data_IF_322800860840
#
_entry.id   IF_322800860840
#
_cell.length_a   1.000
_cell.length_b   1.000
_cell.length_c   1.000
_cell.angle_alpha   90.00
_cell.angle_beta   90.00
_cell.angle_gamma   90.00
#
_symmetry.space_group_name_H-M   'P 1'
#
loop_
_entity.id
_entity.type
_entity.pdbx_description
1 polymer ?
#
# COMPACT_ATOMS: atom_id res chain seq x y z
N UNK A 1 -50.79 -6.95 79.02
CA UNK A 1 -49.17 -6.95 78.80
C UNK A 1 -49.19 -7.17 77.11
N UNK A 2 -48.83 -5.84 76.34
CA UNK A 2 -48.84 -5.97 75.00
C UNK A 2 -47.09 -6.36 74.63
N UNK A 3 -46.95 -7.24 74.04
CA UNK A 3 -45.27 -7.35 73.74
C UNK A 3 -45.49 -6.58 72.49
N UNK A 4 -44.32 -5.93 72.50
CA UNK A 4 -44.32 -5.31 70.93
C UNK A 4 -42.98 -6.01 70.30
N UNK A 5 -43.63 -6.52 69.09
CA UNK A 5 -42.09 -7.48 68.16
C UNK A 5 -41.58 -6.33 67.13
N UNK A 6 -40.69 -6.34 67.07
CA UNK A 6 -39.45 -5.79 67.06
C UNK A 6 -39.22 -6.02 65.09
N UNK A 7 -39.71 -5.69 63.93
CA UNK A 7 -39.46 -5.78 62.31
C UNK A 7 -37.67 -5.40 62.18
N UNK A 8 -36.92 -6.56 62.06
CA UNK A 8 -35.61 -6.66 61.64
C UNK A 8 -35.69 -6.12 59.98
N UNK A 9 -35.34 -4.82 59.62
CA UNK A 9 -35.36 -4.37 58.09
C UNK A 9 -33.63 -5.06 57.64
N UNK A 10 -33.67 -6.21 57.08
CA UNK A 10 -32.34 -6.81 56.35
C UNK A 10 -32.16 -5.88 55.39
N UNK A 11 -31.12 -5.62 55.29
CA UNK A 11 -30.29 -4.06 53.59
C UNK A 11 -29.85 -5.78 53.51
N UNK A 12 -30.52 -5.90 52.09
CA UNK A 12 -29.91 -6.63 51.12
C UNK A 12 -29.09 -5.58 50.17
N UNK A 13 -27.49 -6.05 50.28
CA UNK A 13 -26.65 -5.63 49.47
C UNK A 13 -26.56 -6.33 48.62
N UNK A 14 -26.75 -5.82 46.82
CA UNK A 14 -26.43 -6.03 46.12
C UNK A 14 -24.99 -6.08 44.92
N UNK A 15 -24.40 -7.49 45.11
CA UNK A 15 -23.02 -6.61 44.59
C UNK A 15 -22.85 -6.23 43.18
N UNK A 16 -22.34 -4.63 43.06
CA UNK A 16 -22.28 -4.13 41.61
C UNK A 16 -21.28 -5.21 41.15
N UNK A 17 -21.58 -5.77 39.71
CA UNK A 17 -21.11 -6.27 39.00
C UNK A 17 -20.17 -5.46 38.05
N UNK A 18 -18.75 -5.40 38.83
CA UNK A 18 -17.88 -4.07 38.12
C UNK A 18 -17.82 -4.93 36.89
N UNK A 19 -18.64 -4.43 35.63
CA UNK A 19 -17.74 -5.07 34.47
C UNK A 19 -16.40 -4.59 33.61
N UNK A 20 -15.41 -5.70 33.94
CA UNK A 20 -14.43 -5.74 33.45
C UNK A 20 -14.40 -5.71 32.11
N UNK A 21 -14.66 -4.49 31.49
CA UNK A 21 -14.42 -4.65 30.04
C UNK A 21 -12.91 -5.38 29.46
N UNK A 22 -12.62 -6.12 29.18
CA UNK A 22 -11.28 -6.82 28.76
C UNK A 22 -11.22 -6.25 27.24
N UNK A 23 -10.11 -5.73 26.87
CA UNK A 23 -9.40 -5.00 25.93
C UNK A 23 -10.30 -5.79 24.95
N UNK A 24 -10.78 -5.39 23.94
CA UNK A 24 -10.81 -6.73 22.63
C UNK A 24 -9.43 -6.49 21.77
N UNK A 25 -10.03 -7.30 21.42
CA UNK A 25 -8.63 -8.26 20.47
C UNK A 25 -7.42 -7.04 19.67
N UNK A 26 -6.34 -6.70 19.77
CA UNK A 26 -5.86 -5.37 19.48
C UNK A 26 -6.53 -5.29 17.79
N UNK A 27 -6.90 -3.74 17.42
CA UNK A 27 -8.20 -3.41 16.82
C UNK A 27 -7.17 -3.52 15.47
N UNK A 28 -7.91 -4.14 14.59
CA UNK A 28 -7.14 -3.90 12.91
C UNK A 28 -7.51 -2.52 12.41
N UNK A 29 -6.68 -1.87 12.13
CA UNK A 29 -6.91 -0.33 11.55
C UNK A 29 -7.81 -0.30 10.96
N UNK A 30 -8.44 0.95 10.73
CA UNK A 30 -9.59 0.53 9.96
C UNK A 30 -9.29 1.57 9.22
N UNK A 31 -10.15 1.13 7.95
CA UNK A 31 -10.43 1.88 6.62
C UNK A 31 -10.91 3.52 6.51
N UNK A 32 -11.02 4.17 7.46
CA UNK A 32 -11.60 5.27 7.88
C UNK A 32 -11.49 6.64 6.46
N UNK A 33 -12.44 7.67 6.58
CA UNK A 33 -12.56 8.52 5.24
C UNK A 33 -11.01 9.18 5.62
N UNK A 34 -10.65 9.49 6.67
CA UNK A 34 -9.35 10.05 6.71
C UNK A 34 -8.31 9.49 6.73
N UNK A 35 -8.09 8.17 7.04
CA UNK A 35 -7.21 7.23 6.41
C UNK A 35 -6.82 7.05 4.83
N UNK A 36 -8.30 6.98 4.12
CA UNK A 36 -8.07 6.73 2.66
C UNK A 36 -7.72 8.43 2.30
N UNK A 37 -8.16 9.20 2.80
CA UNK A 37 -7.68 10.56 2.51
C UNK A 37 -6.63 10.98 2.63
N UNK A 38 -5.65 10.34 3.79
CA UNK A 38 -4.23 10.42 3.97
C UNK A 38 -3.55 10.20 2.75
N UNK A 39 -3.72 8.64 2.94
CA UNK A 39 -2.91 7.75 2.32
C UNK A 39 -2.75 8.31 0.49
N UNK A 40 -4.28 9.20 -0.08
CA UNK A 40 -4.43 9.46 -1.50
C UNK A 40 -3.54 11.21 -1.61
N UNK A 41 -3.50 11.86 -0.11
CA UNK A 41 -3.09 13.09 -0.55
C UNK A 41 -1.92 13.24 -0.39
N UNK A 42 -1.04 12.28 0.27
CA UNK A 42 0.28 11.95 0.74
C UNK A 42 0.95 11.70 -0.34
N UNK A 43 0.64 10.42 -0.91
CA UNK A 43 0.88 9.96 -2.03
C UNK A 43 1.15 10.76 -2.92
N UNK A 44 -0.03 12.03 -3.57
CA UNK A 44 0.09 12.80 -4.84
C UNK A 44 0.81 14.12 -4.16
N UNK A 45 1.15 14.16 -2.78
CA UNK A 45 2.11 15.20 -2.97
C UNK A 45 3.02 14.82 -2.72
N UNK A 46 3.68 13.75 -2.83
CA UNK A 46 5.09 13.18 -2.70
C UNK A 46 5.38 12.97 -4.73
N UNK A 47 4.33 12.49 -5.53
CA UNK A 47 4.83 12.39 -6.62
C UNK A 47 4.63 14.13 -7.20
N UNK A 48 3.94 14.81 -7.30
CA UNK A 48 3.80 16.36 -7.16
C UNK A 48 5.82 17.00 -7.39
N UNK A 49 6.11 16.44 -6.34
CA UNK A 49 7.38 17.03 -5.87
C UNK A 49 8.63 16.22 -6.56
N UNK A 50 8.27 15.46 -7.26
CA UNK A 50 9.43 14.27 -8.14
C UNK A 50 10.35 15.41 -8.64
N UNK A 51 12.03 15.25 -8.31
CA UNK A 51 12.80 15.64 -9.26
C UNK A 51 14.03 14.66 -10.07
N UNK A 52 13.97 14.72 -10.96
CA UNK A 52 13.30 15.72 -12.07
C UNK A 52 12.14 16.08 -12.10
N UNK A 53 11.25 17.15 -12.45
CA UNK A 53 9.80 16.98 -12.79
C UNK A 53 9.36 15.68 -13.79
N UNK A 54 8.48 15.85 -13.55
CA UNK A 54 7.20 14.68 -14.70
C UNK A 54 6.90 15.05 -15.31
N UNK A 55 6.50 14.55 -16.29
CA UNK A 55 5.31 15.14 -17.74
C UNK A 55 4.11 14.75 -17.73
N UNK A 56 4.14 13.16 -17.65
CA UNK A 56 2.74 12.34 -17.51
C UNK A 56 2.41 11.82 -16.01
N UNK A 57 2.52 12.17 -15.06
CA UNK A 57 2.48 11.97 -13.16
C UNK A 57 1.00 11.81 -13.24
N UNK A 58 -0.08 10.99 -13.28
CA UNK A 58 -1.32 10.69 -13.37
C UNK A 58 -1.79 11.51 -11.51
N UNK A 59 -2.42 11.60 -11.21
CA UNK A 59 -3.12 12.09 -9.86
C UNK A 59 -3.58 10.52 -9.70
N UNK A 60 -3.36 10.12 -8.21
CA UNK A 60 -3.53 8.78 -7.74
C UNK A 60 -5.29 8.99 -7.14
N UNK A 61 -6.22 8.31 -7.18
CA UNK A 61 -7.31 8.22 -6.57
C UNK A 61 -7.50 6.93 -5.82
N UNK A 62 -8.49 6.85 -5.17
CA UNK A 62 -8.45 5.46 -4.33
C UNK A 62 -9.32 4.42 -4.82
N UNK A 63 -8.90 3.19 -4.60
CA UNK A 63 -9.72 1.78 -4.74
C UNK A 63 -9.87 1.07 -4.24
N UNK A 64 -11.13 0.50 -3.84
CA UNK A 64 -11.74 -0.21 -2.63
C UNK A 64 -11.33 -1.63 -2.75
N UNK A 65 -10.68 -1.92 -4.43
CA UNK A 65 -10.84 -3.20 -4.67
C UNK A 65 -9.36 -3.68 -4.24
N UNK A 66 -8.39 -2.36 -4.53
CA UNK A 66 -6.93 -2.42 -4.13
C UNK A 66 -6.66 -2.73 -2.62
N UNK A 67 -7.61 -1.72 -2.04
CA UNK A 67 -7.73 -2.17 -0.61
C UNK A 67 -8.10 -2.64 0.27
N UNK A 68 -8.93 -3.50 -0.19
CA UNK A 68 -9.43 -4.97 0.30
C UNK A 68 -8.52 -5.94 0.35
N UNK A 69 -7.84 -6.16 -1.03
CA UNK A 69 -6.63 -6.71 -1.22
C UNK A 69 -5.47 -6.58 -0.19
N UNK A 70 -4.82 -4.94 0.21
CA UNK A 70 -3.93 -4.78 0.81
C UNK A 70 -4.54 -5.28 1.96
N UNK A 71 -5.36 -5.31 2.78
CA UNK A 71 -5.58 -4.87 3.98
C UNK A 71 -6.13 -6.74 4.08
N UNK A 72 -6.10 -7.71 3.42
CA UNK A 72 -6.24 -9.32 3.46
C UNK A 72 -4.74 -9.49 3.36
N UNK A 73 -3.81 -8.90 2.84
CA UNK A 73 -2.37 -9.51 3.26
C UNK A 73 -1.67 -8.72 4.55
N UNK A 74 -2.15 -7.66 4.74
CA UNK A 74 -1.35 -7.36 5.85
C UNK A 74 -1.84 -7.71 7.32
N UNK A 75 -3.07 -8.85 7.35
CA UNK A 75 -3.19 -9.55 8.19
C UNK A 75 -2.86 -10.82 8.23
N UNK A 76 -1.97 -11.20 7.27
CA UNK A 76 -1.61 -12.28 7.25
C UNK A 76 0.18 -11.92 7.86
N UNK A 77 0.67 -10.91 8.46
CA UNK A 77 1.64 -10.48 9.02
C UNK A 77 2.91 -10.72 8.13
N UNK A 78 2.61 -10.70 7.27
CA UNK A 78 3.92 -11.64 6.85
C UNK A 78 5.09 -10.11 5.77
N UNK A 79 6.13 -9.70 6.21
CA UNK A 79 6.95 -9.13 5.47
C UNK A 79 6.94 -9.60 3.93
N UNK A 80 6.83 -9.54 3.35
CA UNK A 80 6.75 -9.76 1.56
C UNK A 80 6.05 -9.94 0.99
N UNK A 81 6.24 -9.64 -0.22
CA UNK A 81 5.33 -9.46 -1.68
C UNK A 81 4.19 -10.20 -1.68
N UNK A 82 3.16 -10.15 -1.76
CA UNK A 82 1.76 -10.18 -1.99
C UNK A 82 1.67 -11.59 -3.27
N UNK A 83 1.91 -13.07 -3.44
CA UNK A 83 2.25 -13.96 -4.58
C UNK A 83 0.67 -13.73 -5.76
N UNK A 84 -0.42 -13.36 -4.92
CA UNK A 84 -1.74 -13.53 -5.95
C UNK A 84 -1.96 -12.03 -6.38
N UNK A 85 -1.09 -11.20 -6.61
CA UNK A 85 -0.83 -9.94 -7.19
C UNK A 85 -0.23 -10.06 -8.61
N UNK A 86 0.09 -10.88 -8.85
CA UNK A 86 0.55 -11.27 -10.43
C UNK A 86 -0.33 -12.52 -11.13
N UNK A 87 -1.34 -13.00 -10.29
CA UNK A 87 -2.51 -14.04 -10.91
C UNK A 87 -3.71 -13.42 -11.24
N UNK A 88 -3.98 -13.10 -12.51
CA UNK A 88 -5.63 -12.58 -12.92
C UNK A 88 -6.36 -12.92 -12.19
N UNK A 89 -7.00 -12.06 -12.00
CA UNK A 89 -8.63 -12.24 -11.36
C UNK A 89 -8.16 -12.08 -9.56
N UNK A 90 -7.13 -12.40 -9.13
CA UNK A 90 -6.90 -12.49 -7.48
C UNK A 90 -6.31 -11.24 -6.76
N UNK A 91 -5.46 -10.81 -7.36
CA UNK A 91 -5.42 -9.09 -6.80
C UNK A 91 -6.53 -8.18 -7.05
N UNK A 92 -7.03 -7.91 -8.19
CA UNK A 92 -8.45 -7.08 -8.54
C UNK A 92 -8.70 -7.49 -9.96
N UNK A 93 -10.64 -7.64 -9.72
CA UNK A 93 -11.19 -8.26 -10.72
C UNK A 93 -10.97 -7.51 -12.16
N UNK A 94 -10.53 -6.31 -12.29
CA UNK A 94 -10.14 -5.56 -13.70
C UNK A 94 -8.76 -5.35 -13.80
N UNK A 95 -7.86 -5.31 -12.74
CA UNK A 95 -6.47 -4.85 -13.29
C UNK A 95 -5.52 -6.37 -13.26
N UNK A 96 -5.35 -6.65 -14.16
CA UNK A 96 -4.12 -7.48 -14.50
C UNK A 96 -2.77 -8.01 -13.51
N UNK A 97 -2.63 -7.01 -13.22
CA UNK A 97 -1.26 -6.52 -12.88
C UNK A 97 -1.34 -5.63 -11.69
N UNK A 98 -0.81 -5.67 -10.70
CA UNK A 98 -0.76 -4.88 -9.47
C UNK A 98 0.56 -4.51 -8.85
N UNK A 99 0.53 -3.67 -8.28
CA UNK A 99 2.25 -3.41 -7.41
C UNK A 99 2.10 -3.38 -6.20
N UNK A 100 3.05 -3.91 -5.12
CA UNK A 100 2.69 -3.17 -3.70
C UNK A 100 4.28 -2.77 -2.88
N UNK A 101 3.74 -1.75 -2.20
CA UNK A 101 4.65 -1.46 -1.04
C UNK A 101 4.20 -2.20 0.55
N UNK A 102 5.56 -2.55 0.73
CA UNK A 102 5.26 -2.89 2.45
C UNK A 102 5.90 -1.91 3.22
N UNK A 103 5.32 -1.42 5.01
CA UNK A 103 6.37 -1.12 5.73
C UNK A 103 5.92 -1.71 6.55
N UNK A 104 6.77 -1.86 7.73
CA UNK A 104 6.83 -2.46 8.90
C UNK A 104 7.44 -1.37 9.96
N UNK A 105 6.65 -1.16 10.96
CA UNK A 105 7.00 -0.71 12.67
C UNK A 105 6.67 -1.26 13.91
N UNK A 106 7.23 -1.32 14.55
CA UNK A 106 7.34 -1.62 16.67
C UNK A 106 6.59 -0.29 16.55
N UNK A 107 7.06 0.41 16.32
CA UNK A 107 6.11 2.11 17.11
C UNK A 107 4.89 2.38 16.50
N UNK A 108 4.36 3.75 16.91
CA UNK A 108 3.38 4.43 16.55
C UNK A 108 3.03 4.57 15.02
N UNK A 109 2.08 3.70 14.11
CA UNK A 109 1.72 4.03 12.94
C UNK A 109 1.63 5.10 12.39
N UNK A 110 2.14 5.80 11.62
CA UNK A 110 1.33 6.69 10.66
C UNK A 110 1.70 6.65 9.27
N UNK A 111 0.86 7.07 8.01
CA UNK A 111 0.46 6.78 6.79
C UNK A 111 1.77 7.52 6.43
N UNK A 112 2.05 8.67 6.47
CA UNK A 112 3.24 9.76 6.81
C UNK A 112 4.86 9.18 6.59
N UNK A 113 4.80 8.65 7.66
CA UNK A 113 6.49 7.73 8.44
C UNK A 113 6.41 6.87 7.43
N UNK A 114 5.29 5.94 7.00
CA UNK A 114 5.51 4.73 5.65
C UNK A 114 5.62 5.46 4.43
N UNK A 115 5.18 6.58 3.94
CA UNK A 115 5.79 7.24 2.82
C UNK A 115 6.87 7.79 2.85
N UNK A 116 7.43 8.28 3.73
CA UNK A 116 8.46 9.13 4.08
C UNK A 116 9.59 8.02 3.95
N UNK A 117 9.72 6.70 4.74
CA UNK A 117 10.74 5.60 4.22
C UNK A 117 10.72 5.18 2.80
N UNK A 118 9.61 5.14 2.31
CA UNK A 118 9.29 4.83 0.79
C UNK A 118 10.11 5.96 -0.23
N UNK A 119 10.05 7.07 0.02
CA UNK A 119 10.80 8.04 -0.59
C UNK A 119 11.66 8.18 -0.87
N UNK A 120 12.56 8.04 1.01
CA UNK A 120 13.98 8.20 1.20
C UNK A 120 14.65 7.26 0.14
N UNK A 121 13.83 6.05 -0.34
CA UNK A 121 15.11 5.17 -1.33
C UNK A 121 15.35 6.39 -2.43
N UNK A 122 14.18 7.08 -2.98
CA UNK A 122 14.90 8.15 -4.34
C UNK A 122 16.23 8.81 -4.27
N UNK A 123 17.01 8.87 -2.85
CA UNK A 123 18.35 9.37 -2.96
C UNK A 123 19.04 8.61 -3.37
N UNK A 124 18.54 6.96 -3.83
CA UNK A 124 19.90 6.22 -3.91
C UNK A 124 19.35 5.97 -5.68
N UNK A 125 18.52 6.32 -6.35
CA UNK A 125 17.31 6.11 -7.67
C UNK A 125 18.42 7.14 -8.67
N UNK A 126 19.15 6.81 -9.41
CA UNK A 126 19.96 7.66 -10.52
C UNK A 126 18.84 7.11 -11.97
N UNK A 127 17.96 8.48 -11.86
CA UNK A 127 17.07 8.86 -13.15
C UNK A 127 17.57 8.46 -14.41
N UNK A 128 18.49 9.16 -14.88
CA UNK A 128 18.81 8.81 -16.39
C UNK A 128 19.46 7.80 -16.64
N UNK A 129 20.25 6.98 -15.12
CA UNK A 129 20.70 5.89 -15.50
C UNK A 129 19.37 4.86 -15.74
N UNK A 130 18.37 4.97 -14.92
CA UNK A 130 17.35 4.13 -14.74
C UNK A 130 17.50 3.12 -13.28
N UNK A 131 18.74 3.65 -12.84
CA UNK A 131 19.75 2.10 -11.34
C UNK A 131 19.33 3.02 -10.50
N UNK A 132 19.43 2.20 -9.48
CA UNK A 132 19.79 1.97 -7.89
C UNK A 132 21.09 1.56 -7.88
N UNK A 133 22.04 2.52 -6.42
CA UNK A 133 23.19 2.59 -6.20
C UNK A 133 23.10 1.00 -5.89
N UNK A 134 24.55 0.36 -6.23
CA UNK A 134 24.75 -1.11 -6.03
C UNK A 134 24.31 -1.72 -4.72
N UNK A 135 23.95 -2.47 -4.21
CA UNK A 135 23.29 -3.59 -3.34
C UNK A 135 22.16 -2.57 -2.52
N UNK A 136 21.59 -2.01 -3.13
CA UNK A 136 20.47 -1.16 -2.51
C UNK A 136 19.08 -1.35 -3.69
N UNK A 137 17.96 -1.07 -2.68
CA UNK A 137 17.00 -1.26 -3.50
C UNK A 137 16.05 0.04 -3.67
N UNK A 138 15.48 0.34 -4.75
CA UNK A 138 15.16 1.71 -4.68
C UNK A 138 13.03 1.30 -5.01
N UNK A 139 12.83 0.20 -4.88
CA UNK A 139 11.49 0.14 -5.86
C UNK A 139 10.02 0.25 -5.25
N UNK A 140 10.32 0.63 -3.61
CA UNK A 140 9.66 1.34 -3.08
C UNK A 140 9.23 3.18 -3.65
N UNK A 141 10.35 3.73 -3.82
CA UNK A 141 10.38 4.88 -4.32
C UNK A 141 9.90 4.95 -5.33
N UNK A 142 10.21 4.12 -6.85
CA UNK A 142 9.70 4.22 -7.74
C UNK A 142 8.34 3.28 -8.11
N UNK A 143 7.81 2.47 -7.30
CA UNK A 143 6.55 2.24 -7.58
C UNK A 143 5.61 3.33 -7.11
N UNK A 144 6.36 3.94 -5.63
CA UNK A 144 5.48 4.85 -5.45
C UNK A 144 5.26 6.84 -6.53
N UNK A 145 5.98 6.66 -7.12
CA UNK A 145 6.47 7.43 -8.19
C UNK A 145 6.15 7.16 -9.63
N UNK A 146 5.62 6.14 -9.35
CA UNK A 146 5.20 5.48 -11.08
C UNK A 146 3.97 6.34 -11.64
N UNK A 147 4.42 6.92 -12.68
CA UNK A 147 3.95 7.89 -13.82
C UNK A 147 2.17 7.18 -14.28
N UNK A 148 2.54 5.92 -14.43
CA UNK A 148 1.17 5.60 -15.08
C UNK A 148 0.32 4.63 -14.38
N UNK A 149 0.15 4.76 -12.94
CA UNK A 149 0.18 4.28 -11.78
C UNK A 149 -0.65 5.26 -10.76
N UNK A 150 -2.32 5.13 -11.00
CA UNK A 150 -3.85 6.12 -11.18
C UNK A 150 -4.79 5.52 -10.13
N UNK A 151 -4.15 4.12 -9.81
CA UNK A 151 -5.60 3.77 -8.48
C UNK A 151 -4.22 3.53 -7.40
N UNK A 152 -4.82 3.36 -6.42
CA UNK A 152 -4.29 3.20 -4.95
C UNK A 152 -5.40 2.40 -3.98
N UNK A 153 -4.71 1.71 -3.25
CA UNK A 153 -5.09 1.07 -2.20
C UNK A 153 -3.99 0.67 -1.13
N UNK A 154 -5.09 0.99 0.28
CA UNK A 154 -4.17 1.03 1.17
C UNK A 154 -4.72 -0.08 2.18
N UNK A 155 -3.92 -0.90 3.13
CA UNK A 155 -4.68 -1.35 4.34
C UNK A 155 -3.20 -1.19 5.71
N UNK A 156 -3.58 -1.25 6.90
CA UNK A 156 -2.34 -1.55 8.03
C UNK A 156 -3.03 -2.73 8.69
N UNK A 157 -2.29 -3.72 9.31
CA UNK A 157 -2.95 -4.31 10.44
C UNK A 157 -1.71 -4.52 11.96
N UNK A 158 -2.39 -4.54 13.10
CA UNK A 158 -1.22 -4.86 14.14
C UNK A 158 -1.02 -6.50 14.54
N UNK A 159 0.08 -6.70 14.37
CA UNK A 159 0.47 -8.07 14.05
C UNK A 159 1.10 -8.14 16.15
N UNK A 160 0.24 -8.65 16.42
CA UNK A 160 0.80 -9.05 17.99
C UNK A 160 1.39 -10.15 18.37
N UNK A 161 1.31 -11.20 17.52
CA UNK A 161 2.63 -12.08 17.46
C UNK A 161 4.00 -12.00 16.67
N UNK A 162 4.24 -10.80 16.12
CA UNK A 162 5.14 -10.34 15.57
C UNK A 162 4.53 -10.59 13.68
N UNK A 163 5.73 -10.18 12.71
CA UNK A 163 5.51 -10.03 11.60
C UNK A 163 6.74 -11.32 10.77
N UNK A 164 6.07 -11.80 10.09
CA UNK A 164 7.17 -13.01 9.53
C UNK A 164 8.43 -12.19 8.51
N UNK A 165 9.25 -12.60 8.97
CA UNK A 165 10.55 -12.55 7.47
C UNK A 165 10.90 -11.12 7.94
N UNK A 166 10.58 -10.55 9.34
CA UNK A 166 11.18 -9.15 10.07
C UNK A 166 11.31 -9.61 11.61
N UNK A 167 12.34 -9.63 11.98
CA UNK A 167 12.37 -10.10 13.74
C UNK A 167 12.30 -8.63 14.03
N UNK A 168 10.96 -9.46 14.47
CA UNK A 168 9.57 -7.74 15.08
C UNK A 168 8.93 -9.16 16.30
N UNK A 169 8.43 -9.06 17.11
CA UNK A 169 7.71 -9.71 17.81
C UNK A 169 6.48 -9.39 18.67
N UNK A 170 6.34 -8.24 17.71
CA UNK A 170 5.14 -7.34 17.54
C UNK A 170 4.89 -6.31 16.79
N UNK A 171 4.15 -5.49 15.99
CA UNK A 171 4.24 -4.50 15.32
C UNK A 171 3.21 -4.41 14.49
N UNK A 172 3.23 -3.53 13.53
CA UNK A 172 2.42 -2.84 12.51
C UNK A 172 2.94 -2.95 11.01
N UNK A 173 1.94 -3.53 10.28
CA UNK A 173 2.51 -3.69 8.59
C UNK A 173 1.95 -3.01 8.36
N UNK A 174 1.46 -2.49 7.25
CA UNK A 174 1.01 -1.51 6.41
C UNK A 174 1.54 -2.02 4.84
N UNK A 175 0.54 -2.07 4.06
CA UNK A 175 0.38 -2.26 2.98
C UNK A 175 -0.63 -1.20 1.67
N UNK A 176 0.46 -1.18 0.37
CA UNK A 176 -0.28 -0.02 -0.50
C UNK A 176 -0.18 -1.02 -1.86
N UNK A 177 -1.60 -1.15 -2.48
CA UNK A 177 -1.33 -1.91 -3.64
C UNK A 177 -1.76 -0.37 -4.57
N UNK A 178 -1.32 -0.41 -5.81
CA UNK A 178 -0.89 0.28 -7.22
C UNK A 178 -1.72 -0.86 -8.55
N UNK A 179 -1.80 0.43 -8.85
CA UNK A 179 -2.77 -0.05 -10.49
C UNK A 179 -2.45 1.03 -11.39
N UNK A 180 -2.11 0.71 -12.72
CA UNK A 180 -1.41 -0.39 -12.84
C UNK A 180 -0.45 -0.89 -12.00
N UNK A 181 0.64 -1.70 -12.25
CA UNK A 181 1.56 -2.11 -11.59
C UNK A 181 2.50 -1.17 -12.26
N UNK A 182 3.65 -0.52 -11.35
CA UNK A 182 4.77 0.09 -11.81
C UNK A 182 6.12 -0.94 -11.93
N UNK A 183 7.15 -0.21 -11.54
CA UNK A 183 8.42 -1.36 -11.72
C UNK A 183 8.71 -1.98 -12.95
N UNK A 184 8.21 -1.50 -14.09
CA UNK A 184 8.46 -2.61 -15.05
C UNK A 184 9.90 -2.42 -15.72
N UNK A 185 10.32 -3.31 -16.26
CA UNK A 185 11.51 -3.88 -16.51
C UNK A 185 12.19 -3.03 -17.70
N UNK A 186 13.29 -2.56 -17.55
CA UNK A 186 13.95 -1.19 -18.32
C UNK A 186 12.92 -0.08 -18.96
N UNK A 187 12.27 0.38 -18.64
CA UNK A 187 11.20 1.50 -18.04
C UNK A 187 11.25 2.40 -17.01
N UNK A 188 11.11 3.76 -17.41
CA UNK A 188 11.84 4.78 -16.22
C UNK A 188 10.37 4.85 -15.50
N UNK A 189 10.68 5.47 -14.06
CA UNK A 189 9.21 5.17 -13.70
C UNK A 189 8.37 6.47 -13.85
N UNK A 190 8.61 7.39 -14.50
CA UNK A 190 7.73 8.24 -15.26
C UNK A 190 8.65 9.20 -16.60
N UNK A 191 8.16 10.25 -17.19
CA UNK A 191 8.61 10.87 -18.71
C UNK A 191 9.23 12.36 -17.74
N UNK A 192 10.58 12.72 -17.99
CA UNK A 192 11.25 13.85 -17.26
C UNK A 192 10.51 14.79 -18.40
N UNK A 193 10.05 15.90 -17.71
CA UNK A 193 9.65 17.15 -18.64
C UNK A 193 8.82 18.02 -17.01
N UNK A 194 8.46 19.36 -17.97
CA UNK A 194 7.78 20.09 -17.67
C UNK A 194 6.50 19.50 -17.03
N UNK A 195 5.55 19.59 -16.03
CA UNK A 195 4.59 18.83 -15.55
C UNK A 195 3.07 19.19 -16.06
N UNK A 196 2.50 17.80 -16.43
CA UNK A 196 1.38 17.87 -16.96
C UNK A 196 1.30 18.05 -18.65
N UNK A 197 2.30 18.13 -18.95
CA UNK A 197 3.00 18.19 -20.82
C UNK A 197 2.18 17.24 -21.38
N UNK A 198 1.77 15.94 -20.84
CA UNK A 198 1.39 15.02 -21.81
C UNK A 198 -0.41 15.33 -21.42
N UNK A 199 -1.14 15.82 -20.91
CA UNK A 199 -1.96 15.83 -20.62
C UNK A 199 -2.63 17.51 -20.99
N UNK A 200 -2.00 18.30 -20.94
CA UNK A 200 -2.25 19.37 -20.72
C UNK A 200 -3.11 20.03 -20.03
N UNK A 201 -3.09 21.68 -19.70
CA UNK A 201 -3.70 22.79 -18.75
C UNK A 201 -4.57 22.00 -18.02
N UNK A 202 -5.72 21.92 -18.92
CA UNK A 202 -7.45 21.30 -18.23
C UNK A 202 -7.46 20.07 -17.40
N UNK A 203 -6.30 19.21 -17.99
CA UNK A 203 -6.09 17.72 -17.13
C UNK A 203 -4.78 17.80 -15.83
N UNK A 204 -4.43 19.04 -16.06
CA UNK A 204 -3.63 19.73 -15.04
C UNK A 204 -3.87 19.47 -13.62
N UNK A 205 -3.70 19.11 -12.16
CA UNK A 205 -4.12 19.61 -10.98
C UNK A 205 -2.85 19.30 -10.32
N UNK A 206 -2.36 20.40 -9.49
CA UNK A 206 -1.44 20.39 -9.02
C UNK A 206 0.07 19.64 -9.33
N UNK A 207 0.11 19.88 -10.46
CA UNK A 207 1.40 19.24 -11.65
C UNK A 207 0.81 17.54 -11.47
N UNK A 208 0.14 17.27 -11.80
CA UNK A 208 -0.26 15.69 -12.38
C UNK A 208 -1.54 16.17 -12.90
N UNK A 209 -1.50 14.94 -13.52
CA UNK A 209 -2.60 14.75 -14.83
C UNK A 209 -3.64 13.96 -14.25
N UNK A 210 -5.03 14.56 -14.36
CA UNK A 210 -6.18 13.93 -13.75
C UNK A 210 -6.83 12.70 -15.31
N UNK A 211 -7.14 11.86 -14.71
CA UNK A 211 -7.77 10.33 -15.66
C UNK A 211 -8.62 10.62 -16.39
N UNK A 212 -9.72 11.34 -15.87
CA UNK A 212 -10.91 11.04 -16.38
C UNK A 212 -11.24 11.05 -17.76
N UNK A 213 -10.63 11.67 -18.58
CA UNK A 213 -10.89 11.47 -20.16
C UNK A 213 -9.38 11.13 -21.28
N UNK A 214 -8.70 11.07 -20.35
CA UNK A 214 -7.30 9.81 -20.66
C UNK A 214 -7.55 8.76 -20.60
N UNK A 215 -8.10 8.17 -21.70
CA UNK A 215 -8.25 6.75 -21.05
C UNK A 215 -7.32 6.52 -22.21
N UNK A 216 -5.60 5.73 -21.55
CA UNK A 216 -4.82 5.61 -21.57
C UNK A 216 -5.34 4.47 -23.04
N UNK A 217 -5.71 4.84 -24.26
CA UNK A 217 -5.74 3.46 -25.41
C UNK A 217 -4.74 2.77 -24.87
N UNK A 218 -5.25 2.20 -23.99
CA UNK A 218 -4.39 0.56 -24.18
C UNK A 218 -5.36 -0.20 -25.29
N UNK A 219 -4.26 0.35 -26.61
CA UNK A 219 -4.85 0.58 -27.84
C UNK A 219 -4.75 -0.94 -28.04
N UNK A 220 -4.95 -1.85 -29.10
CA UNK A 220 -4.94 -3.45 -29.00
C UNK A 220 -3.34 -4.29 -29.38
N UNK A 221 -2.27 -3.19 -28.82
CA UNK A 221 -1.39 -4.01 -28.32
C UNK A 221 -1.26 -4.19 -27.11
N UNK A 222 -1.39 -6.07 -27.67
CA UNK A 222 -1.59 -7.22 -26.58
C UNK A 222 -0.28 -6.75 -25.74
N UNK A 223 -0.02 -5.88 -24.44
CA UNK A 223 0.91 -5.77 -23.44
C UNK A 223 0.96 -7.26 -22.88
N UNK A 224 2.22 -7.61 -23.56
CA UNK A 224 2.66 -9.10 -23.31
C UNK A 224 3.05 -9.41 -21.99
N UNK A 225 2.39 -10.13 -21.05
CA UNK A 225 2.35 -10.12 -20.23
C UNK A 225 3.36 -10.51 -19.19
N UNK A 226 4.70 -10.75 -19.87
CA UNK A 226 5.60 -10.92 -19.78
C UNK A 226 7.08 -9.58 -18.41
N UNK A 227 6.11 -8.52 -18.43
CA UNK A 227 6.61 -7.21 -18.02
C UNK A 227 6.70 -7.49 -17.08
N UNK A 228 6.28 -7.49 -15.89
CA UNK A 228 6.15 -7.36 -14.53
C UNK A 228 6.47 -9.15 -13.70
N UNK A 229 7.32 -9.91 -14.80
CA UNK A 229 7.66 -11.18 -14.11
C UNK A 229 8.61 -11.27 -15.03
N UNK A 230 10.15 -11.23 -14.45
CA UNK A 230 10.87 -12.14 -14.64
C UNK A 230 12.41 -11.23 -13.55
N UNK A 231 12.43 -12.00 -12.69
CA UNK A 231 13.93 -12.50 -12.52
C UNK A 231 13.46 -14.08 -11.01
N UNK A 232 13.30 -15.02 -12.28
CA UNK A 232 13.72 -16.44 -12.06
C UNK A 232 13.04 -17.19 -12.90
N UNK A 233 13.61 -17.80 -14.22
CA UNK A 233 13.78 -18.65 -14.58
C UNK A 233 14.81 -19.04 -15.88
N UNK A 234 16.37 -18.74 -15.60
CA UNK A 234 17.16 -18.66 -16.74
C UNK A 234 18.23 -19.58 -16.73
N UNK A 235 18.10 -20.96 -15.81
CA UNK A 235 18.79 -22.11 -15.73
C UNK A 235 18.17 -23.52 -15.83
N UNK A 236 18.51 -24.18 -16.68
CA UNK A 236 18.11 -25.18 -16.86
C UNK A 236 17.39 -25.55 -18.35
N UNK A 237 17.85 -25.63 -19.33
CA UNK A 237 17.54 -26.34 -20.52
C UNK A 237 19.19 -26.22 -21.29
N UNK A 238 19.85 -26.71 -21.20
CA UNK A 238 21.30 -27.31 -21.63
C UNK A 238 22.17 -28.44 -21.21
N UNK A 239 21.19 -30.20 -21.59
CA UNK A 239 21.92 -31.03 -21.29
C UNK A 239 20.87 -32.35 -21.48
N UNK A 240 20.82 -32.34 -22.99
CA UNK A 240 20.15 -33.55 -23.58
C UNK A 240 20.45 -33.35 -24.97
N UNK A 241 21.52 -33.32 -25.56
CA UNK A 241 22.17 -34.28 -26.77
C UNK A 241 23.54 -34.40 -26.84
N UNK A 242 24.28 -35.22 -26.40
CA UNK A 242 25.34 -36.54 -26.87
C UNK A 242 25.16 -37.63 -25.90
#
# INVERSE_FOLDING_TARGET
MTAMAAAAVGALWLPSLLSLSLPGPAASIRTTAEFVKRCVDEHNRLRSSVSPGAANMLLMSWDAGLAKTAKAWSKTCKFKNNPHLKIKGKGHPFFESIGENIYVTSGKFSVEEALKEWVAEGIRFNYDKNTCLKKQNCNRYTQLVWGDSYKLGCGAYHCPKGIEDFKMTKGTIFVCNYAPCGNRRGQLPYVKGAPCTYCGPDFCRDKLCKYPKWKPDFGSASISWSKCLLLRTSITIMYILW
#
